data_IF_449988621949
#
_entry.id   IF_449988621949
#
_cell.length_a   1.000
_cell.length_b   1.000
_cell.length_c   1.000
_cell.angle_alpha   90.00
_cell.angle_beta   90.00
_cell.angle_gamma   90.00
#
_symmetry.space_group_name_H-M   'P 1'
#
loop_
_entity.id
_entity.type
_entity.pdbx_description
1 polymer ?
#
# COMPACT_ATOMS: atom_id res chain seq x y z
N UNK A 1 -61.58 -17.83 21.52
CA UNK A 1 -60.62 -17.51 20.74
C UNK A 1 -59.01 -17.08 21.53
N UNK A 2 -58.05 -18.11 20.76
CA UNK A 2 -56.67 -18.17 21.24
C UNK A 2 -55.76 -17.40 20.28
N UNK A 3 -55.55 -16.27 20.55
CA UNK A 3 -54.35 -15.73 19.67
C UNK A 3 -53.13 -16.16 20.25
N UNK A 4 -52.49 -16.77 19.31
CA UNK A 4 -51.39 -17.19 18.94
C UNK A 4 -50.14 -15.68 18.63
N UNK A 5 -49.27 -15.69 19.66
CA UNK A 5 -47.86 -15.14 19.13
C UNK A 5 -47.22 -15.42 18.77
N UNK A 6 -46.68 -15.82 17.27
CA UNK A 6 -45.52 -15.96 16.93
C UNK A 6 -44.12 -15.09 17.38
N UNK A 7 -43.67 -15.28 18.36
CA UNK A 7 -41.98 -14.77 18.80
C UNK A 7 -41.51 -15.10 17.14
N UNK A 8 -40.84 -13.57 17.14
CA UNK A 8 -39.96 -13.51 15.75
C UNK A 8 -37.85 -13.68 16.75
N UNK A 9 -37.62 -14.70 16.56
CA UNK A 9 -36.44 -14.46 16.85
C UNK A 9 -35.53 -13.32 16.01
N UNK A 10 -34.72 -12.31 17.09
CA UNK A 10 -34.19 -11.52 16.91
C UNK A 10 -32.44 -12.55 15.95
N UNK A 11 -31.90 -11.68 15.19
CA UNK A 11 -31.09 -12.63 14.11
C UNK A 11 -29.77 -12.52 15.13
N UNK A 12 -28.29 -13.47 15.37
CA UNK A 12 -27.69 -13.82 16.34
C UNK A 12 -26.61 -12.79 16.31
N UNK A 13 -26.31 -11.51 17.25
CA UNK A 13 -25.12 -10.97 16.95
C UNK A 13 -23.49 -11.63 16.69
N UNK A 14 -23.36 -11.80 15.29
CA UNK A 14 -22.07 -12.57 15.24
C UNK A 14 -21.19 -11.66 14.96
N UNK A 15 -20.53 -11.35 16.42
CA UNK A 15 -19.22 -10.38 16.70
C UNK A 15 -18.04 -10.98 15.86
N UNK A 16 -17.63 -10.45 14.50
CA UNK A 16 -16.66 -10.81 13.50
C UNK A 16 -15.43 -10.62 14.38
N UNK A 17 -14.72 -11.41 14.57
CA UNK A 17 -12.89 -10.98 15.14
C UNK A 17 -12.37 -10.24 14.06
N UNK A 18 -11.73 -9.19 14.67
CA UNK A 18 -10.78 -8.78 13.86
C UNK A 18 -10.05 -9.24 13.48
N UNK A 19 -9.85 -8.61 11.69
CA UNK A 19 -8.34 -9.62 11.13
C UNK A 19 -7.06 -9.14 12.06
N UNK A 20 -6.33 -10.19 12.84
CA UNK A 20 -5.63 -10.01 12.91
C UNK A 20 -3.78 -10.73 12.43
N UNK A 21 -4.14 -11.08 11.05
CA UNK A 21 -3.46 -11.55 10.39
C UNK A 21 -2.54 -10.50 9.75
N UNK A 22 -1.12 -10.37 10.00
CA UNK A 22 0.36 -9.90 9.63
C UNK A 22 0.85 -10.86 8.89
N UNK A 23 1.52 -9.90 7.98
CA UNK A 23 2.25 -10.41 6.68
C UNK A 23 3.78 -10.45 7.17
N UNK A 24 4.41 -11.85 7.22
CA UNK A 24 5.53 -12.33 7.52
C UNK A 24 6.71 -11.19 7.40
N UNK A 25 7.33 -10.88 8.58
CA UNK A 25 8.18 -9.28 8.16
C UNK A 25 9.39 -9.69 7.26
N UNK A 26 9.82 -9.32 6.44
CA UNK A 26 11.11 -9.43 5.58
C UNK A 26 11.38 -7.84 5.41
N UNK A 27 12.82 -8.17 4.89
CA UNK A 27 13.57 -7.01 4.20
C UNK A 27 13.28 -7.06 2.62
N UNK A 28 12.51 -7.90 2.20
CA UNK A 28 12.60 -8.18 0.86
C UNK A 28 11.77 -7.02 0.02
N UNK A 29 12.15 -6.19 -0.88
CA UNK A 29 10.90 -5.17 -1.41
C UNK A 29 9.51 -5.25 -1.32
N UNK A 30 9.19 -6.67 -1.97
CA UNK A 30 7.44 -7.11 -1.91
C UNK A 30 7.17 -7.49 -0.67
N UNK A 31 7.86 -7.29 0.43
CA UNK A 31 6.91 -6.87 1.86
C UNK A 31 6.34 -5.85 2.19
N UNK A 32 7.32 -4.51 1.46
CA UNK A 32 6.70 -3.11 1.68
C UNK A 32 5.88 -2.86 0.71
N UNK A 33 5.18 -3.74 -0.42
CA UNK A 33 4.71 -3.52 -1.38
C UNK A 33 3.49 -4.37 -1.29
N UNK A 34 3.41 -5.64 -0.55
CA UNK A 34 2.26 -6.23 -0.12
C UNK A 34 1.45 -5.70 1.35
N UNK A 35 2.64 -5.02 2.15
CA UNK A 35 2.16 -3.98 3.20
C UNK A 35 1.29 -2.67 2.73
N UNK A 36 1.51 -2.27 1.63
CA UNK A 36 0.81 -1.21 0.99
C UNK A 36 -0.20 -1.27 0.47
N UNK A 37 -0.55 -2.63 -0.54
CA UNK A 37 -1.39 -2.35 -1.93
C UNK A 37 -2.19 -3.97 -1.34
N UNK A 38 -1.98 -4.98 -1.34
CA UNK A 38 -2.82 -6.13 -0.87
C UNK A 38 -3.65 -5.85 0.45
N UNK A 39 -3.19 -5.84 1.72
CA UNK A 39 -3.74 -5.42 2.75
C UNK A 39 -5.25 -4.33 2.66
N UNK A 40 -5.12 -3.91 1.44
CA UNK A 40 -6.46 -2.87 1.80
C UNK A 40 -7.36 -3.19 0.81
N UNK A 41 -7.39 -4.52 -0.28
CA UNK A 41 -8.53 -5.35 -0.54
C UNK A 41 -8.90 -6.39 0.30
N UNK A 42 -7.85 -7.40 0.95
CA UNK A 42 -8.29 -8.53 1.40
C UNK A 42 -6.93 -9.40 2.84
N UNK A 43 -7.64 -9.65 3.37
CA UNK A 43 -6.59 -10.10 4.83
C UNK A 43 -5.19 -10.52 4.31
N UNK A 44 -4.51 -10.72 5.61
CA UNK A 44 -3.25 -11.57 4.93
C UNK A 44 -3.28 -13.14 5.11
N UNK A 45 -4.23 -13.53 5.54
CA UNK A 45 -4.69 -15.14 5.70
C UNK A 45 -4.49 -15.66 4.28
N UNK A 46 -5.25 -15.33 2.95
CA UNK A 46 -5.38 -15.99 2.52
C UNK A 46 -4.14 -16.45 1.76
N UNK A 47 -2.71 -15.90 2.27
CA UNK A 47 -1.51 -16.23 2.46
C UNK A 47 -0.86 -17.60 2.63
N UNK A 48 -1.75 -17.67 3.90
CA UNK A 48 -1.49 -19.29 4.26
C UNK A 48 -2.38 -20.15 4.01
N UNK A 49 -3.56 -19.44 3.28
CA UNK A 49 -4.15 -21.50 2.34
C UNK A 49 -3.53 -21.46 1.11
N UNK A 50 -2.53 -20.58 0.82
CA UNK A 50 -2.22 -21.01 -0.55
C UNK A 50 -1.10 -22.54 -0.30
N UNK A 51 -1.18 -23.67 -1.51
CA UNK A 51 -0.07 -24.99 -1.06
C UNK A 51 1.26 -24.76 -0.71
N UNK A 52 1.31 -25.48 0.57
CA UNK A 52 2.76 -25.08 1.35
C UNK A 52 3.60 -25.34 0.22
N UNK A 53 5.11 -24.78 0.31
CA UNK A 53 6.28 -25.19 -0.44
C UNK A 53 6.05 -24.56 -1.91
N UNK A 54 4.89 -23.70 -1.98
CA UNK A 54 5.25 -23.12 -3.59
C UNK A 54 6.35 -21.99 -3.73
N UNK A 55 7.18 -22.39 -5.48
CA UNK A 55 8.24 -22.04 -5.56
C UNK A 55 7.63 -20.49 -5.78
N UNK A 56 9.07 -19.91 -6.67
CA UNK A 56 8.92 -18.43 -6.62
C UNK A 56 8.34 -17.91 -8.28
N UNK A 57 8.19 -18.90 -8.82
CA UNK A 57 7.15 -18.88 -10.07
C UNK A 57 5.77 -19.24 -9.97
N UNK A 58 5.70 -19.84 -8.90
CA UNK A 58 4.45 -20.24 -8.79
C UNK A 58 3.30 -19.13 -7.94
N UNK A 59 4.21 -18.91 -6.25
CA UNK A 59 3.52 -17.05 -6.07
C UNK A 59 3.83 -16.11 -7.43
N UNK A 60 4.92 -16.13 -8.47
CA UNK A 60 4.85 -14.74 -9.19
C UNK A 60 3.45 -15.11 -10.29
N UNK A 61 3.08 -16.06 -10.14
CA UNK A 61 1.61 -16.76 -10.82
C UNK A 61 0.24 -15.88 -10.38
N UNK A 62 0.41 -16.25 -9.33
CA UNK A 62 -0.96 -15.97 -8.06
C UNK A 62 -0.54 -14.48 -7.97
N UNK A 63 0.14 -13.84 -7.94
CA UNK A 63 0.76 -12.32 -7.67
C UNK A 63 -0.19 -11.67 -9.34
N UNK A 64 -0.01 -12.18 -10.44
CA UNK A 64 -0.22 -11.93 -11.70
C UNK A 64 -1.61 -12.48 -12.02
N UNK A 65 -2.36 -13.04 -11.14
CA UNK A 65 -3.85 -13.34 -11.19
C UNK A 65 -4.32 -12.12 -9.89
N UNK A 66 -3.62 -11.66 -9.25
CA UNK A 66 -3.73 -10.45 -9.22
C UNK A 66 -4.38 -8.80 -9.27
N UNK A 67 -3.32 -9.26 -10.14
CA UNK A 67 -3.22 -7.81 -11.30
C UNK A 67 -3.97 -7.52 -11.97
N UNK A 68 -3.86 -9.48 -13.11
CA UNK A 68 -4.91 -9.37 -14.21
C UNK A 68 -6.48 -9.47 -14.07
N UNK A 69 -6.40 -10.97 -13.24
CA UNK A 69 -7.92 -10.96 -13.01
C UNK A 69 -8.67 -10.51 -12.03
N UNK A 70 -7.77 -9.91 -10.94
CA UNK A 70 -8.50 -9.69 -9.44
C UNK A 70 -8.90 -8.23 -9.78
N UNK A 71 -7.91 -7.36 -10.91
CA UNK A 71 -7.79 -5.97 -11.15
C UNK A 71 -6.65 -4.97 -10.35
N UNK A 72 -6.02 -5.85 -9.35
CA UNK A 72 -5.10 -4.78 -8.35
C UNK A 72 -4.43 -4.03 -9.32
N UNK A 73 -4.30 -2.82 -8.90
CA UNK A 73 -3.01 -2.10 -9.92
C UNK A 73 -1.65 -1.57 -9.14
N UNK A 74 -1.15 -3.21 -9.51
CA UNK A 74 -0.01 -3.05 -9.37
C UNK A 74 1.20 -3.39 -10.55
N UNK A 75 2.36 -3.06 -10.70
CA UNK A 75 2.94 -3.24 -12.16
C UNK A 75 3.82 -4.57 -12.28
N UNK A 76 3.90 -5.22 -13.12
CA UNK A 76 4.55 -6.61 -13.36
C UNK A 76 5.89 -6.12 -12.72
N UNK A 77 6.53 -5.18 -12.34
CA UNK A 77 7.92 -5.53 -11.51
C UNK A 77 7.55 -5.44 -9.75
N UNK A 78 6.18 -5.26 -9.30
CA UNK A 78 5.44 -5.02 -8.45
C UNK A 78 5.11 -6.63 -7.94
N UNK A 79 4.76 -7.41 -8.93
CA UNK A 79 4.16 -8.81 -9.48
C UNK A 79 5.18 -9.69 -9.21
N UNK A 80 6.47 -9.17 -9.58
CA UNK A 80 7.60 -10.00 -9.32
C UNK A 80 8.17 -9.62 -8.20
N UNK A 81 8.25 -8.65 -7.31
CA UNK A 81 9.35 -8.32 -6.28
C UNK A 81 7.89 -9.37 -5.23
N UNK A 82 6.54 -9.07 -5.26
CA UNK A 82 5.44 -9.96 -4.46
C UNK A 82 5.86 -11.56 -4.47
N UNK A 83 5.67 -11.65 -5.56
CA UNK A 83 6.25 -12.93 -5.88
C UNK A 83 7.77 -13.63 -5.47
N UNK A 84 8.72 -12.79 -5.05
CA UNK A 84 10.02 -13.36 -4.60
C UNK A 84 9.73 -13.40 -2.90
N UNK A 85 8.81 -12.01 -2.61
CA UNK A 85 8.79 -12.09 -1.07
C UNK A 85 7.76 -13.24 -0.81
N UNK A 86 7.16 -13.81 -1.51
CA UNK A 86 6.01 -14.55 -0.72
C UNK A 86 6.80 -15.95 -0.45
N UNK A 87 7.71 -16.26 -1.88
CA UNK A 87 8.30 -17.09 -1.91
C UNK A 87 9.61 -17.95 -0.74
N UNK A 88 9.93 -16.80 -0.39
CA UNK A 88 11.00 -16.85 1.05
C UNK A 88 10.38 -16.89 2.26
N UNK A 89 9.15 -15.72 2.51
CA UNK A 89 8.05 -15.51 3.48
C UNK A 89 7.51 -17.14 3.71
N UNK A 90 6.97 -17.59 2.72
CA UNK A 90 5.86 -18.63 3.06
C UNK A 90 6.34 -19.52 1.62
N UNK A 91 6.97 -19.59 0.95
CA UNK A 91 7.64 -20.59 0.05
C UNK A 91 8.60 -21.36 0.71
N UNK A 92 9.35 -21.64 -0.66
CA UNK A 92 10.24 -22.82 -0.10
C UNK A 92 11.92 -22.23 -0.68
N UNK A 93 11.88 -20.77 -0.99
CA UNK A 93 13.22 -20.41 -1.40
C UNK A 93 13.72 -19.85 -0.30
N UNK A 94 15.09 -19.16 -0.99
CA UNK A 94 16.11 -18.52 0.37
C UNK A 94 15.95 -16.67 -0.14
N UNK A 95 16.41 -15.93 0.38
CA UNK A 95 16.69 -14.64 -0.03
C UNK A 95 17.91 -14.30 -0.68
N UNK A 96 19.04 -15.28 -0.51
CA UNK A 96 19.96 -15.36 -0.94
C UNK A 96 19.80 -16.12 -2.57
N UNK A 97 18.66 -16.84 -2.84
CA UNK A 97 18.85 -17.17 -4.10
C UNK A 97 19.12 -16.52 -5.41
N UNK A 98 19.53 -16.98 -6.54
CA UNK A 98 20.22 -15.52 -7.71
C UNK A 98 18.49 -15.44 -7.78
N UNK A 99 18.08 -16.21 -8.42
CA UNK A 99 16.23 -15.75 -8.63
C UNK A 99 15.40 -14.80 -7.93
N UNK A 100 15.62 -14.54 -6.78
CA UNK A 100 15.55 -14.02 -5.65
C UNK A 100 15.75 -12.79 -5.80
N UNK A 101 17.07 -12.69 -5.66
CA UNK A 101 18.02 -11.07 -6.37
C UNK A 101 17.61 -10.90 -6.75
N UNK A 102 17.21 -11.23 -8.62
CA UNK A 102 17.10 -10.95 -9.43
C UNK A 102 16.13 -10.00 -10.06
N UNK A 103 14.56 -10.38 -8.95
CA UNK A 103 13.20 -10.32 -8.90
C UNK A 103 13.51 -8.87 -7.77
N UNK A 104 14.24 -9.35 -7.11
CA UNK A 104 13.94 -8.25 -5.94
C UNK A 104 14.85 -6.52 -5.90
N UNK A 105 15.81 -6.67 -7.62
CA UNK A 105 16.12 -5.36 -8.31
C UNK A 105 14.95 -4.32 -8.61
N UNK A 106 15.06 -3.46 -8.26
CA UNK A 106 14.43 -2.31 -9.20
C UNK A 106 14.75 -2.61 -10.25
N UNK A 107 13.99 -2.62 -11.66
CA UNK A 107 14.09 -1.84 -12.98
C UNK A 107 14.23 -0.59 -12.27
N UNK A 108 15.14 0.10 -12.78
CA UNK A 108 15.03 1.99 -12.99
C UNK A 108 13.43 2.30 -13.16
N UNK A 109 13.09 3.36 -12.53
CA UNK A 109 12.10 3.73 -12.75
C UNK A 109 10.57 3.06 -12.79
N UNK A 110 9.75 3.29 -11.93
CA UNK A 110 7.68 2.59 -12.44
C UNK A 110 8.09 2.94 -13.59
N UNK A 111 7.40 2.25 -14.95
CA UNK A 111 6.40 3.05 -16.22
C UNK A 111 5.86 4.18 -15.57
N UNK A 112 5.61 5.01 -16.50
CA UNK A 112 4.64 5.98 -16.35
C UNK A 112 3.18 5.39 -17.01
N UNK A 113 2.29 5.97 -16.49
CA UNK A 113 1.19 5.00 -16.53
C UNK A 113 0.85 5.17 -17.91
N UNK A 114 0.04 4.05 -18.59
CA UNK A 114 -0.59 3.97 -19.61
C UNK A 114 -1.06 5.00 -19.73
N UNK A 115 -0.57 6.58 -21.10
CA UNK A 115 -1.40 7.39 -21.47
C UNK A 115 -2.11 7.25 -22.14
N UNK A 116 -3.72 7.37 -21.65
CA UNK A 116 -5.22 7.86 -22.30
C UNK A 116 -4.95 8.54 -23.51
N UNK A 117 -5.03 8.13 -24.75
CA UNK A 117 -4.91 8.86 -25.95
C UNK A 117 -6.15 9.61 -25.88
N UNK A 118 -5.40 11.47 -24.97
CA UNK A 118 -7.05 12.24 -25.27
C UNK A 118 -6.01 13.86 -25.09
N UNK A 119 -5.78 14.73 -25.93
CA UNK A 119 -5.35 15.86 -25.79
C UNK A 119 -4.01 16.10 -25.95
N UNK A 120 -3.55 17.08 -27.15
CA UNK A 120 -1.99 17.20 -27.05
C UNK A 120 -2.11 18.96 -26.44
N UNK A 121 -1.01 19.04 -25.87
CA UNK A 121 -0.33 20.09 -26.40
C UNK A 121 0.75 20.44 -25.65
N UNK A 122 2.24 20.89 -26.48
CA UNK A 122 3.19 21.42 -26.60
C UNK A 122 4.37 21.21 -25.53
N UNK A 123 5.49 20.75 -25.20
CA UNK A 123 6.43 20.54 -24.95
C UNK A 123 7.18 21.47 -23.50
N UNK A 124 7.49 21.43 -22.32
CA UNK A 124 8.05 21.87 -21.85
C UNK A 124 9.60 21.76 -21.93
N UNK A 125 10.66 22.21 -21.59
CA UNK A 125 12.08 22.01 -21.47
C UNK A 125 12.44 21.93 -20.13
N UNK A 126 13.55 21.33 -19.71
CA UNK A 126 14.56 21.67 -18.97
C UNK A 126 13.77 21.52 -17.21
N UNK A 127 13.83 20.70 -16.59
CA UNK A 127 14.30 20.44 -15.07
C UNK A 127 12.81 19.43 -14.49
N UNK A 128 13.42 18.11 -14.33
CA UNK A 128 12.42 17.83 -13.33
C UNK A 128 11.37 18.10 -12.60
N UNK A 129 10.63 18.30 -12.64
CA UNK A 129 9.79 19.48 -11.08
C UNK A 129 8.71 17.94 -10.46
N UNK A 130 9.20 17.35 -9.86
CA UNK A 130 8.54 16.25 -8.92
C UNK A 130 7.01 16.54 -9.22
N UNK A 131 6.15 15.52 -9.43
CA UNK A 131 4.83 15.82 -10.11
C UNK A 131 3.99 15.33 -8.59
N UNK A 132 3.42 15.83 -7.55
CA UNK A 132 2.87 15.35 -6.56
C UNK A 132 1.60 14.99 -6.46
N UNK A 133 0.83 15.28 -7.75
CA UNK A 133 -0.71 14.62 -7.95
C UNK A 133 -0.66 12.97 -8.75
N UNK A 134 0.62 12.52 -8.71
CA UNK A 134 0.77 11.70 -9.65
C UNK A 134 1.68 10.40 -8.78
N UNK A 135 2.46 11.47 -8.06
CA UNK A 135 2.56 10.56 -6.52
C UNK A 135 1.93 10.25 -5.86
N UNK A 136 0.89 10.97 -5.08
CA UNK A 136 -0.34 10.56 -4.72
C UNK A 136 -1.51 9.13 -4.97
N UNK A 137 -1.66 9.84 -6.62
CA UNK A 137 -2.23 8.92 -6.97
C UNK A 137 -1.51 7.30 -6.96
N UNK A 138 -0.18 7.57 -7.60
CA UNK A 138 0.46 5.79 -7.70
C UNK A 138 0.56 5.10 -6.53
N UNK A 139 0.70 5.93 -5.55
CA UNK A 139 1.04 5.53 -3.82
C UNK A 139 -0.33 5.25 -3.50
N UNK A 140 -1.27 5.55 -4.08
CA UNK A 140 -2.89 5.58 -3.14
C UNK A 140 -2.95 6.17 -1.81
N UNK A 141 -2.55 7.41 -1.91
CA UNK A 141 -2.24 8.03 -0.70
C UNK A 141 -3.65 8.64 -0.14
N UNK A 142 -4.33 9.11 -1.03
CA UNK A 142 -5.81 9.65 -1.11
C UNK A 142 -6.93 8.65 -1.02
N UNK A 143 -6.72 7.25 -0.98
CA UNK A 143 -7.65 5.99 -0.39
C UNK A 143 -7.50 6.04 0.93
N UNK A 144 -6.54 6.20 1.24
CA UNK A 144 -6.47 6.75 2.86
C UNK A 144 -6.78 7.78 3.86
N UNK A 145 -6.11 8.81 3.20
CA UNK A 145 -6.20 10.38 3.36
C UNK A 145 -6.93 10.93 2.58
N UNK A 146 -8.10 11.87 3.44
CA UNK A 146 -8.77 12.89 2.42
C UNK A 146 -7.87 14.24 2.79
N UNK A 147 -8.44 15.07 1.76
CA UNK A 147 -7.58 16.38 1.72
C UNK A 147 -8.27 17.00 3.20
N UNK A 148 -9.71 17.35 3.20
CA UNK A 148 -10.18 17.54 4.46
C UNK A 148 -10.77 16.93 5.69
N UNK A 149 -11.15 15.65 5.44
CA UNK A 149 -11.89 14.88 5.60
C UNK A 149 -10.67 13.59 6.52
N UNK A 150 -11.00 12.82 7.49
CA UNK A 150 -10.54 11.82 7.64
C UNK A 150 -11.41 10.35 7.11
N UNK A 151 -10.47 9.66 6.36
CA UNK A 151 -11.12 8.41 5.64
C UNK A 151 -10.53 6.98 6.45
N UNK A 152 -9.23 6.87 6.61
CA UNK A 152 -8.78 5.99 7.40
C UNK A 152 -7.71 6.31 8.17
N UNK A 153 -6.69 7.64 7.35
CA UNK A 153 -5.96 8.66 8.58
C UNK A 153 -6.88 9.92 8.62
N UNK A 154 -5.68 10.51 9.11
CA UNK A 154 -6.26 12.19 9.44
C UNK A 154 -6.35 12.39 7.51
N UNK A 155 -7.68 13.75 7.69
CA UNK A 155 -7.11 14.78 6.82
C UNK A 155 -5.74 15.39 6.66
N UNK A 156 -5.19 15.64 5.39
CA UNK A 156 -3.93 16.03 5.58
C UNK A 156 -3.97 17.69 5.94
N UNK A 157 -5.01 18.50 6.02
CA UNK A 157 -5.26 20.03 6.95
C UNK A 157 -5.58 19.55 8.03
N UNK A 158 -5.83 18.33 8.73
CA UNK A 158 -5.90 17.94 10.58
C UNK A 158 -3.99 17.75 10.61
N UNK A 159 -3.28 17.35 9.69
CA UNK A 159 -2.27 16.98 9.26
C UNK A 159 -1.43 18.76 9.92
N UNK A 160 -1.23 19.34 8.86
CA UNK A 160 -0.89 20.51 8.54
C UNK A 160 -1.27 21.42 9.68
N UNK A 161 -2.43 21.31 10.36
CA UNK A 161 -3.14 22.36 11.37
C UNK A 161 -2.12 21.89 12.94
N UNK A 162 -1.76 20.38 13.02
CA UNK A 162 -1.31 19.77 14.08
C UNK A 162 0.05 20.44 14.16
N UNK A 163 0.76 20.63 12.79
CA UNK A 163 1.95 20.69 12.63
C UNK A 163 2.72 22.19 12.28
N UNK A 164 1.86 22.87 12.36
CA UNK A 164 1.86 24.38 12.05
C UNK A 164 3.13 25.15 12.49
N UNK A 165 3.29 24.76 14.01
CA UNK A 165 4.04 25.70 14.71
C UNK A 165 5.54 24.69 14.99
N UNK A 166 5.68 23.53 14.18
CA UNK A 166 6.96 22.44 14.46
C UNK A 166 7.73 22.85 13.58
N UNK A 167 9.13 23.40 13.60
CA UNK A 167 9.72 23.81 13.12
C UNK A 167 10.85 22.12 12.37
N UNK A 168 10.01 20.89 13.04
CA UNK A 168 10.73 19.76 12.63
C UNK A 168 9.78 19.32 11.99
N UNK A 169 8.60 19.76 11.63
CA UNK A 169 7.54 19.20 10.66
C UNK A 169 7.43 18.68 9.49
N UNK A 170 8.47 18.93 8.76
CA UNK A 170 8.92 18.70 7.79
C UNK A 170 9.76 16.94 7.81
N UNK A 171 10.54 16.86 8.66
CA UNK A 171 11.43 15.89 8.80
C UNK A 171 10.79 15.00 9.03
N UNK A 172 10.05 14.94 10.37
CA UNK A 172 8.80 13.94 11.25
C UNK A 172 7.85 13.72 9.85
N UNK A 173 7.38 14.25 9.08
CA UNK A 173 6.65 13.90 7.68
C UNK A 173 7.45 12.86 7.03
N UNK A 174 8.59 13.31 6.74
CA UNK A 174 9.14 12.67 5.86
C UNK A 174 9.60 11.36 6.24
N UNK A 175 10.26 11.10 7.73
CA UNK A 175 10.56 10.04 8.17
C UNK A 175 8.99 8.95 8.55
N UNK A 176 7.57 9.88 9.00
CA UNK A 176 6.33 9.08 8.46
C UNK A 176 6.23 8.26 7.50
N UNK A 177 6.53 8.82 6.43
CA UNK A 177 5.83 8.60 5.03
C UNK A 177 7.01 7.66 4.88
N UNK A 178 8.12 7.76 5.00
CA UNK A 178 9.24 6.20 4.88
C UNK A 178 8.67 5.40 5.79
N UNK A 179 9.43 5.31 7.05
CA UNK A 179 9.11 4.36 7.78
C UNK A 179 7.52 3.99 8.33
N UNK A 180 6.13 4.54 7.82
CA UNK A 180 5.12 4.49 8.19
C UNK A 180 4.61 5.06 9.69
N UNK A 181 4.08 4.64 9.90
CA UNK A 181 3.40 5.45 11.35
C UNK A 181 2.39 4.63 12.12
N UNK A 182 2.27 4.87 13.32
CA UNK A 182 1.11 3.68 14.04
C UNK A 182 0.92 4.53 15.43
N UNK A 183 -0.28 5.04 16.33
CA UNK A 183 -0.74 5.39 17.19
C UNK A 183 -1.06 6.98 17.80
N UNK A 184 0.32 7.71 16.45
CA UNK A 184 0.10 9.23 16.62
C UNK A 184 -1.55 9.52 16.29
N UNK A 185 -2.05 8.77 15.19
CA UNK A 185 -3.22 9.07 14.40
C UNK A 185 -4.51 8.14 15.12
N UNK A 186 -4.49 7.12 15.55
CA UNK A 186 -5.11 6.17 16.00
C UNK A 186 -4.65 4.81 16.03
N UNK A 187 -4.84 3.76 16.00
CA UNK A 187 -4.64 2.37 15.89
C UNK A 187 -4.22 2.08 14.95
N UNK A 188 -4.92 2.03 13.93
CA UNK A 188 -4.74 1.96 12.35
C UNK A 188 -3.15 2.23 11.97
N UNK A 189 -2.43 1.54 11.64
CA UNK A 189 -0.79 1.51 11.16
C UNK A 189 -0.95 2.28 9.51
N UNK A 190 -0.04 3.37 9.66
CA UNK A 190 0.03 3.75 7.78
C UNK A 190 1.65 2.85 7.59
N UNK A 191 1.44 2.16 6.38
CA UNK A 191 2.14 1.69 5.95
C UNK A 191 3.77 2.45 5.53
N UNK A 192 5.04 2.07 5.62
CA UNK A 192 5.88 2.69 4.93
C UNK A 192 6.31 2.79 3.54
N UNK A 193 6.21 3.71 2.68
CA UNK A 193 6.57 4.21 1.63
C UNK A 193 8.53 4.44 1.24
N UNK A 194 8.95 2.53 1.85
CA UNK A 194 10.57 2.78 1.42
C UNK A 194 10.49 2.84 0.06
N UNK A 195 9.92 2.56 -0.93
CA UNK A 195 10.57 2.46 -2.58
C UNK A 195 10.61 4.37 -3.23
N UNK A 196 10.00 5.13 -2.16
CA UNK A 196 9.96 6.37 -3.17
C UNK A 196 11.48 7.27 -2.58
N UNK A 197 11.70 7.90 -3.70
CA UNK A 197 12.91 8.75 -3.20
C UNK A 197 13.15 9.78 -2.48
N UNK A 198 13.74 10.42 -2.36
CA UNK A 198 14.26 11.25 -1.18
C UNK A 198 13.61 12.29 -1.38
N UNK A 199 13.48 13.00 -2.59
CA UNK A 199 12.98 14.20 -3.81
C UNK A 199 11.53 14.44 -3.15
N UNK A 200 10.73 12.80 -3.57
CA UNK A 200 9.80 12.49 -4.12
C UNK A 200 8.80 12.71 -2.47
N UNK A 201 9.41 11.67 -1.19
CA UNK A 201 8.97 11.99 -0.12
C UNK A 201 9.01 13.51 0.44
N UNK A 202 10.09 14.25 0.28
CA UNK A 202 10.43 15.91 0.64
C UNK A 202 9.07 16.10 -0.13
N UNK A 203 8.91 16.31 -1.38
CA UNK A 203 7.84 17.08 -2.28
C UNK A 203 6.25 16.73 -1.20
N UNK A 204 5.94 15.38 -1.18
CA UNK A 204 4.30 14.35 -0.29
C UNK A 204 4.84 15.49 0.55
N UNK A 205 5.43 15.59 1.63
CA UNK A 205 5.46 16.04 3.35
C UNK A 205 5.25 17.74 2.98
N UNK A 206 5.72 18.27 1.73
CA UNK A 206 5.94 19.57 1.69
C UNK A 206 4.04 19.84 1.37
N UNK A 207 3.66 19.21 0.40
CA UNK A 207 2.15 19.44 -0.33
C UNK A 207 1.44 19.14 1.38
N UNK A 208 1.76 18.02 1.91
CA UNK A 208 0.74 18.03 3.18
C UNK A 208 0.80 18.77 4.50
N UNK A 209 2.08 19.74 4.61
CA UNK A 209 1.98 20.99 5.40
C UNK A 209 1.20 22.18 4.47
N UNK A 210 1.07 22.20 3.63
CA UNK A 210 0.60 23.40 3.20
C UNK A 210 -0.70 22.83 2.86
N UNK A 211 -1.58 22.14 2.96
CA UNK A 211 -3.31 21.75 3.15
C UNK A 211 -3.55 22.78 4.40
#
# INVERSE_FOLDING_TARGET
MLIAFNALAAPPDIKLQPDTSKLRPSKLPGYAIAMQKCAICHSADYVNYQPPGMTQTQWTAEMAKMQHTYGAPISDDEVKQLGAYLAVAYGSAKATDASVIAASTPASAPPAPPTSPGAAAAPPAGGGSVNVQALLASNACLSCHGLTQKIVGPGYHDIAEKYKADQQAQSKLEASIRGGSVGKWGSVPMPPFAALKPEEVKALAAFVLKQ
#
